data_IF_222855684369
#
_entry.id   IF_222855684369
#
_cell.length_a   1.000
_cell.length_b   1.000
_cell.length_c   1.000
_cell.angle_alpha   90.00
_cell.angle_beta   90.00
_cell.angle_gamma   90.00
#
_symmetry.space_group_name_H-M   'P 1'
#
loop_
_entity.id
_entity.type
_entity.pdbx_description
1 polymer ?
#
# COMPACT_ATOMS: atom_id res chain seq x y z
N UNK A 1 22.74 -33.99 34.01
CA UNK A 1 23.34 -33.75 32.61
C UNK A 1 22.50 -33.86 31.89
N UNK A 2 22.50 -35.25 31.31
CA UNK A 2 21.79 -36.11 30.22
C UNK A 2 20.25 -35.81 29.82
N UNK A 3 20.01 -35.61 31.00
CA UNK A 3 18.12 -35.74 31.16
C UNK A 3 17.75 -33.70 30.45
N UNK A 4 18.93 -32.96 30.77
CA UNK A 4 18.35 -31.32 30.70
C UNK A 4 19.18 -31.32 28.81
N UNK A 5 19.91 -31.99 28.28
CA UNK A 5 20.75 -32.26 27.23
C UNK A 5 19.55 -32.89 26.61
N UNK A 6 18.53 -33.72 26.62
CA UNK A 6 17.63 -34.35 25.69
C UNK A 6 16.56 -33.44 26.11
N UNK A 7 15.50 -32.92 26.84
CA UNK A 7 15.28 -32.50 27.14
C UNK A 7 15.21 -30.84 26.01
N UNK A 8 16.30 -30.33 26.00
CA UNK A 8 16.34 -29.32 25.52
C UNK A 8 16.72 -29.74 24.39
N UNK A 9 16.97 -30.82 23.14
CA UNK A 9 17.40 -31.17 22.14
C UNK A 9 16.30 -31.50 21.79
N UNK A 10 14.78 -32.22 22.35
CA UNK A 10 13.61 -32.50 21.64
C UNK A 10 12.79 -31.25 21.86
N UNK A 11 13.06 -30.22 22.86
CA UNK A 11 12.58 -29.20 22.73
C UNK A 11 12.93 -28.32 21.32
N UNK A 12 14.09 -28.27 21.38
CA UNK A 12 14.28 -27.00 19.82
C UNK A 12 14.07 -28.52 18.62
N UNK A 13 13.85 -29.51 18.46
CA UNK A 13 13.68 -29.82 17.87
C UNK A 13 11.77 -30.08 17.42
N UNK A 14 11.55 -29.93 18.51
CA UNK A 14 9.33 -29.42 18.56
C UNK A 14 9.73 -28.29 18.08
N UNK A 15 10.35 -26.97 18.29
CA UNK A 15 10.51 -25.86 17.91
C UNK A 15 10.19 -25.76 16.22
N UNK A 16 11.84 -26.41 15.91
CA UNK A 16 11.66 -26.50 14.12
C UNK A 16 10.72 -27.43 13.77
N UNK A 17 10.22 -28.26 14.06
CA UNK A 17 8.74 -28.64 13.46
C UNK A 17 7.32 -27.90 13.58
N UNK A 18 7.53 -26.67 15.13
CA UNK A 18 6.19 -26.02 14.73
C UNK A 18 6.51 -25.30 13.64
N UNK A 19 7.99 -24.36 13.82
CA UNK A 19 8.39 -23.27 12.68
C UNK A 19 7.82 -23.82 10.90
N UNK A 20 7.72 -25.35 10.96
CA UNK A 20 7.94 -26.07 9.38
C UNK A 20 6.06 -26.89 9.44
N UNK A 21 5.39 -26.74 10.21
CA UNK A 21 4.07 -26.82 10.32
C UNK A 21 3.38 -25.79 9.92
N UNK A 22 4.03 -24.43 10.24
CA UNK A 22 2.85 -23.20 9.83
C UNK A 22 3.26 -22.72 8.81
N UNK A 23 4.21 -23.28 7.32
CA UNK A 23 3.94 -22.88 6.27
C UNK A 23 2.89 -23.60 5.42
N UNK A 24 1.64 -23.52 6.13
CA UNK A 24 0.57 -23.88 5.34
C UNK A 24 0.49 -22.81 4.77
N UNK A 25 0.57 -22.57 2.80
CA UNK A 25 0.11 -21.46 2.64
C UNK A 25 -1.69 -21.51 2.13
N UNK A 26 -1.99 -20.75 3.03
CA UNK A 26 -3.41 -20.75 3.20
C UNK A 26 -3.73 -19.58 1.26
N UNK A 27 -4.36 -20.71 0.41
CA UNK A 27 -4.77 -20.39 -0.48
C UNK A 27 -6.16 -19.40 -0.05
N UNK A 28 -6.37 -18.23 -0.51
CA UNK A 28 -7.44 -17.82 -0.13
C UNK A 28 -7.89 -17.28 -1.07
N UNK A 29 -9.03 -18.09 -1.83
CA UNK A 29 -10.16 -17.42 -2.41
C UNK A 29 -9.73 -17.24 -3.98
N UNK A 30 -10.18 -17.82 -4.84
CA UNK A 30 -11.02 -17.03 -6.40
C UNK A 30 -9.97 -15.93 -6.74
N UNK A 31 -8.87 -15.75 -7.04
CA UNK A 31 -8.26 -15.15 -7.27
C UNK A 31 -8.22 -15.12 -9.17
N UNK A 32 -8.07 -14.42 -10.33
CA UNK A 32 -7.29 -14.34 -11.21
C UNK A 32 -6.31 -15.81 -11.64
N UNK A 33 -6.19 -16.32 -12.69
CA UNK A 33 -5.88 -17.73 -12.63
C UNK A 33 -4.10 -17.47 -13.19
N UNK A 34 -4.02 -15.99 -13.87
CA UNK A 34 -3.26 -15.17 -14.22
C UNK A 34 -1.79 -14.82 -12.90
N UNK A 35 -0.72 -15.39 -12.89
CA UNK A 35 -0.15 -14.44 -11.84
C UNK A 35 0.20 -12.97 -11.92
N UNK A 36 0.25 -12.22 -10.62
CA UNK A 36 0.60 -10.93 -10.56
C UNK A 36 1.93 -10.75 -11.26
N UNK A 37 2.37 -9.68 -12.06
CA UNK A 37 3.58 -9.11 -12.93
C UNK A 37 4.46 -8.76 -11.21
N UNK A 38 5.61 -8.48 -11.55
CA UNK A 38 7.10 -8.36 -10.21
C UNK A 38 7.69 -7.42 -10.77
N UNK A 39 7.61 -6.03 -11.02
CA UNK A 39 8.28 -5.22 -11.39
C UNK A 39 9.59 -4.98 -10.84
N UNK A 40 9.63 -5.39 -9.25
CA UNK A 40 10.80 -5.25 -8.19
C UNK A 40 10.18 -4.16 -7.87
N UNK A 41 9.87 -4.03 -6.49
CA UNK A 41 9.52 -2.32 -6.20
C UNK A 41 10.89 -2.45 -5.21
N UNK A 42 11.78 -1.15 -4.70
CA UNK A 42 12.56 -0.64 -4.42
C UNK A 42 12.38 -0.54 -2.84
N UNK A 43 11.09 -0.91 -1.92
CA UNK A 43 10.80 -1.23 -0.93
C UNK A 43 10.46 -3.01 -0.59
N UNK A 44 11.01 -3.73 -1.66
CA UNK A 44 10.90 -5.04 -0.81
C UNK A 44 11.29 -5.56 -0.45
N UNK A 45 11.72 -6.80 0.65
CA UNK A 45 12.07 -7.35 1.32
C UNK A 45 12.58 -6.84 2.71
N UNK A 46 13.68 -6.93 3.38
CA UNK A 46 14.03 -6.66 5.10
C UNK A 46 14.47 -5.44 4.73
N UNK A 47 15.69 -5.21 4.11
CA UNK A 47 16.10 -3.59 3.53
C UNK A 47 15.64 -2.55 2.49
N UNK A 48 14.47 -3.15 2.25
CA UNK A 48 13.59 -2.17 1.18
C UNK A 48 13.48 -0.73 1.44
N UNK A 49 13.16 -0.26 0.91
CA UNK A 49 13.18 1.46 1.05
C UNK A 49 12.35 2.14 0.19
N UNK A 50 11.34 2.78 0.25
CA UNK A 50 10.59 4.01 -0.65
C UNK A 50 11.96 4.70 -1.60
N UNK A 51 11.49 4.62 -3.11
CA UNK A 51 12.45 5.63 -3.46
C UNK A 51 11.50 6.87 -3.87
N UNK A 52 11.80 7.70 -3.39
CA UNK A 52 11.11 9.19 -2.84
C UNK A 52 11.18 9.24 -4.31
N UNK A 53 11.82 9.44 -5.13
CA UNK A 53 11.60 9.99 -6.63
C UNK A 53 10.23 9.68 -7.77
N UNK A 54 10.19 8.55 -7.41
CA UNK A 54 8.79 7.22 -7.71
C UNK A 54 7.66 8.08 -6.60
N UNK A 55 7.81 8.06 -5.39
CA UNK A 55 6.86 8.70 -4.56
C UNK A 55 5.96 9.71 -4.79
N UNK A 56 6.99 10.95 -5.54
CA UNK A 56 6.54 12.46 -5.86
C UNK A 56 5.80 11.82 -6.76
N UNK A 57 6.27 11.36 -7.96
CA UNK A 57 5.26 10.76 -9.07
C UNK A 57 4.59 10.50 -8.80
N UNK A 58 4.58 8.99 -8.29
CA UNK A 58 3.07 8.70 -7.87
C UNK A 58 2.07 9.53 -7.33
N UNK A 59 2.67 10.46 -6.80
CA UNK A 59 1.36 11.20 -6.03
C UNK A 59 0.96 12.01 -6.79
N UNK A 60 1.79 12.73 -8.40
CA UNK A 60 1.11 13.25 -9.22
C UNK A 60 0.16 12.78 -10.25
N UNK A 61 0.46 11.43 -10.56
CA UNK A 61 -0.18 10.51 -10.77
C UNK A 61 -2.12 10.44 -10.27
N UNK A 62 -1.39 9.98 -8.64
CA UNK A 62 -2.67 9.77 -7.94
C UNK A 62 -3.66 11.43 -7.96
N UNK A 63 -2.84 12.65 -8.39
CA UNK A 63 -3.66 14.07 -7.52
C UNK A 63 -4.01 14.61 -9.14
N UNK A 64 -3.52 13.73 -10.26
CA UNK A 64 -4.10 14.30 -12.01
C UNK A 64 -5.47 13.24 -11.80
N UNK A 65 -4.74 11.59 -11.92
CA UNK A 65 -5.76 10.68 -12.30
C UNK A 65 -6.83 10.44 -11.91
N UNK A 66 -5.83 9.46 -10.94
CA UNK A 66 -7.19 8.78 -9.66
C UNK A 66 -8.03 9.56 -8.79
N UNK A 67 -7.74 10.78 -8.49
CA UNK A 67 -8.89 11.50 -7.34
C UNK A 67 -9.22 12.07 -7.60
N UNK A 68 -10.09 12.08 -8.84
CA UNK A 68 -10.99 12.70 -9.62
C UNK A 68 -12.53 11.52 -9.26
N UNK A 69 -12.15 9.87 -9.09
CA UNK A 69 -13.15 9.11 -8.67
C UNK A 69 -12.44 8.22 -7.21
N UNK A 70 -11.33 8.18 -6.84
CA UNK A 70 -10.79 7.17 -5.68
C UNK A 70 -10.60 9.00 -4.59
N UNK A 71 -11.29 8.59 -3.42
CA UNK A 71 -10.54 9.36 -2.27
C UNK A 71 -9.27 8.34 -1.69
N UNK A 72 -8.72 9.20 -0.51
CA UNK A 72 -7.50 8.75 0.60
C UNK A 72 -7.36 9.25 1.41
N UNK A 73 -8.86 9.02 2.24
CA UNK A 73 -9.46 9.07 3.75
C UNK A 73 -8.76 9.52 4.64
N UNK A 74 -7.44 8.49 5.12
CA UNK A 74 -6.53 8.10 5.63
C UNK A 74 -5.29 8.48 5.45
N UNK A 75 -5.37 9.65 4.75
CA UNK A 75 -4.00 10.94 4.80
C UNK A 75 -4.24 11.96 4.96
N UNK A 76 -3.50 12.65 5.17
CA UNK A 76 -3.59 13.99 5.61
C UNK A 76 -2.42 14.54 4.76
N UNK A 77 -2.62 16.13 3.97
CA UNK A 77 -1.79 16.33 3.33
C UNK A 77 -0.30 16.50 4.16
N UNK A 78 -0.16 17.01 5.38
CA UNK A 78 0.96 16.98 6.05
C UNK A 78 1.44 15.84 6.00
N UNK A 79 1.23 14.48 5.44
CA UNK A 79 1.84 13.49 5.65
C UNK A 79 2.93 13.28 3.83
N UNK A 80 2.69 13.89 3.39
CA UNK A 80 3.74 14.58 2.15
C UNK A 80 5.10 14.75 2.32
N UNK A 81 4.94 15.40 3.82
CA UNK A 81 6.03 15.80 3.86
C UNK A 81 7.17 15.09 5.12
N UNK A 82 6.39 14.01 5.74
CA UNK A 82 7.16 13.59 6.57
C UNK A 82 8.27 12.55 6.01
N UNK A 83 9.24 12.26 7.11
CA UNK A 83 10.40 11.48 6.43
C UNK A 83 9.66 10.14 6.26
N UNK A 84 10.43 9.51 4.84
CA UNK A 84 10.22 8.54 4.49
C UNK A 84 8.84 8.18 3.44
N UNK A 85 8.40 9.83 3.67
CA UNK A 85 7.67 9.82 2.07
C UNK A 85 8.03 10.39 1.45
N UNK A 86 7.22 11.33 0.15
CA UNK A 86 7.72 12.03 -0.84
C UNK A 86 8.48 13.13 -0.45
N UNK A 87 8.70 13.45 0.77
CA UNK A 87 9.40 14.71 1.25
C UNK A 87 9.20 16.32 0.90
N UNK A 88 7.97 16.30 0.56
CA UNK A 88 7.90 17.66 0.09
C UNK A 88 8.29 18.83 0.86
N UNK A 89 8.62 19.85 0.24
CA UNK A 89 8.72 20.76 1.02
C UNK A 89 7.48 21.35 1.90
N UNK A 90 7.23 22.21 3.08
CA UNK A 90 6.40 22.54 3.88
C UNK A 90 5.71 23.33 2.99
N UNK A 91 6.21 24.33 2.15
CA UNK A 91 5.64 25.39 1.29
C UNK A 91 4.46 24.66 0.00
N UNK A 92 5.69 23.54 -0.09
CA UNK A 92 4.39 23.08 -1.29
C UNK A 92 3.27 22.45 -1.20
N UNK A 93 3.58 21.51 0.29
CA UNK A 93 2.23 20.72 0.94
C UNK A 93 1.61 21.63 1.73
N UNK A 94 1.24 22.88 1.52
CA UNK A 94 0.50 24.06 1.94
C UNK A 94 -0.38 24.10 0.59
N UNK A 95 0.53 24.91 -0.37
CA UNK A 95 0.46 25.12 -1.69
C UNK A 95 -0.82 23.91 -2.10
N UNK A 96 -0.71 22.67 -2.26
CA UNK A 96 -1.46 21.12 -2.33
C UNK A 96 -2.86 21.21 -1.80
N UNK A 97 -2.50 21.49 -0.38
CA UNK A 97 -3.76 22.02 0.51
C UNK A 97 -4.63 22.99 0.67
N UNK A 98 -4.04 24.15 -0.18
CA UNK A 98 -4.84 25.56 -0.34
C UNK A 98 -5.50 25.68 -1.66
N UNK A 99 -5.15 24.52 -2.50
CA UNK A 99 -6.02 24.54 -4.19
C UNK A 99 -7.16 23.59 -3.87
N UNK A 100 -7.57 22.99 -2.48
CA UNK A 100 -9.27 22.15 -2.49
C UNK A 100 -9.57 23.31 -1.42
N UNK A 101 -10.96 23.08 -1.55
CA UNK A 101 -11.80 23.38 -0.62
C UNK A 101 -12.48 22.71 0.58
N UNK A 102 -13.16 23.31 1.61
CA UNK A 102 -13.72 22.15 2.46
C UNK A 102 -14.70 23.15 3.35
N UNK A 103 -15.87 22.54 3.16
CA UNK A 103 -16.98 23.45 4.38
C UNK A 103 -16.47 23.24 6.11
N UNK A 104 -16.66 24.12 6.30
CA UNK A 104 -15.86 24.10 7.49
C UNK A 104 -16.92 24.80 8.62
N UNK A 105 -18.07 24.60 8.87
CA UNK A 105 -19.46 24.50 9.39
C UNK A 105 -20.78 25.54 8.64
N UNK A 106 -21.16 26.42 9.09
CA UNK A 106 -22.39 27.06 8.28
C UNK A 106 -22.23 28.61 9.06
N UNK A 107 -22.65 29.57 8.76
CA UNK A 107 -22.76 31.36 8.85
C UNK A 107 -24.28 31.41 9.69
N UNK A 108 -24.42 32.66 10.32
CA UNK A 108 -25.55 32.78 11.66
C UNK A 108 -26.88 32.88 10.48
N UNK A 109 -27.30 32.58 9.32
CA UNK A 109 -27.97 32.31 8.50
C UNK A 109 -28.40 30.49 7.93
N UNK A 110 -27.34 30.05 8.43
CA UNK A 110 -27.22 28.40 8.14
C UNK A 110 -26.16 28.08 6.81
N UNK A 111 -26.10 28.71 6.10
CA UNK A 111 -25.16 28.73 4.84
C UNK A 111 -23.84 28.10 4.85
N UNK A 112 -23.38 27.36 4.08
CA UNK A 112 -22.17 26.69 4.32
C UNK A 112 -20.67 27.60 4.40
N UNK A 113 -20.14 27.44 5.21
CA UNK A 113 -18.92 28.51 5.37
C UNK A 113 -17.55 27.86 4.61
N UNK A 114 -17.38 27.90 3.43
CA UNK A 114 -15.99 27.50 2.56
C UNK A 114 -14.69 27.74 2.80
N UNK A 115 -13.92 27.06 3.40
CA UNK A 115 -12.25 27.66 3.47
C UNK A 115 -11.42 26.70 2.53
N UNK A 116 -10.09 27.10 2.40
CA UNK A 116 -9.30 26.60 1.55
C UNK A 116 -8.68 25.48 2.97
N UNK A 117 -8.38 24.13 1.97
CA UNK A 117 -7.91 23.11 3.07
C UNK A 117 -6.30 23.40 3.96
N UNK A 118 -6.14 22.58 5.15
CA UNK A 118 -4.84 22.92 5.44
C UNK A 118 -4.35 21.52 5.43
N UNK A 119 -2.61 21.55 5.53
CA UNK A 119 -1.85 20.58 5.88
C UNK A 119 -2.46 20.01 6.95
N UNK A 120 -3.09 20.03 7.80
CA UNK A 120 -3.50 19.19 8.47
C UNK A 120 -5.12 17.99 8.06
N UNK A 121 -5.42 18.78 7.16
CA UNK A 121 -7.30 18.45 6.46
C UNK A 121 -6.92 16.89 5.67
N UNK A 122 -7.62 15.89 5.80
CA UNK A 122 -7.25 15.01 5.39
C UNK A 122 -7.67 14.77 3.44
N UNK A 123 -7.40 14.03 2.66
CA UNK A 123 -7.28 13.91 1.10
C UNK A 123 -8.96 13.91 0.71
N UNK A 124 -8.95 15.12 0.13
CA UNK A 124 -10.75 15.60 -0.23
C UNK A 124 -11.30 14.16 -0.88
N UNK A 125 -12.42 13.85 -0.31
CA UNK A 125 -13.45 12.75 -1.20
C UNK A 125 -14.15 13.30 -2.45
N UNK A 126 -13.88 12.62 -3.34
CA UNK A 126 -14.03 13.13 -4.88
C UNK A 126 -16.08 13.09 -5.16
N UNK A 127 -16.27 12.11 -3.92
CA UNK A 127 -18.17 12.40 -4.19
C UNK A 127 -18.96 12.87 -2.54
N UNK A 128 -19.55 12.93 -2.41
CA UNK A 128 -20.10 13.62 -1.21
C UNK A 128 -21.26 12.25 -0.24
N UNK A 129 -21.09 11.73 -1.14
CA UNK A 129 -22.19 10.39 -1.20
C UNK A 129 -21.68 8.98 -2.13
N UNK A 130 -22.10 7.73 -1.45
CA UNK A 130 -21.65 6.83 -2.36
C UNK A 130 -22.76 6.70 -3.84
N UNK A 131 -24.36 7.54 -3.62
CA UNK A 131 -25.53 7.19 -4.71
C UNK A 131 -24.79 8.42 -5.78
N UNK A 132 -24.35 9.28 -5.56
CA UNK A 132 -23.81 10.33 -6.29
C UNK A 132 -21.97 9.29 -7.21
N UNK A 133 -21.02 8.87 -6.32
CA UNK A 133 -20.05 7.91 -6.88
C UNK A 133 -20.85 6.94 -7.40
N UNK A 134 -21.63 6.04 -7.32
CA UNK A 134 -22.11 4.57 -8.31
C UNK A 134 -22.86 5.46 -9.57
N UNK A 135 -23.36 6.72 -9.45
CA UNK A 135 -24.34 7.09 -10.59
C UNK A 135 -23.13 7.62 -11.56
N UNK A 136 -21.53 8.31 -11.28
CA UNK A 136 -20.94 8.87 -12.07
C UNK A 136 -20.15 7.36 -12.39
N UNK A 137 -19.75 6.65 -11.95
CA UNK A 137 -18.83 5.27 -12.08
C UNK A 137 -19.94 4.02 -12.57
N UNK A 138 -21.05 4.32 -13.77
CA UNK A 138 -21.87 3.08 -14.14
C UNK A 138 -21.99 2.06 -13.03
N UNK A 139 -22.43 2.74 -11.71
CA UNK A 139 -23.47 1.73 -10.82
C UNK A 139 -22.13 1.11 -10.11
N UNK A 140 -21.54 1.28 -10.28
CA UNK A 140 -19.88 0.85 -9.60
C UNK A 140 -20.05 1.73 -8.37
N UNK A 141 -18.75 1.20 -6.90
CA UNK A 141 -18.52 2.35 -6.16
C UNK A 141 -17.46 2.28 -6.03
N UNK A 142 -16.32 3.29 -6.43
CA UNK A 142 -14.54 3.23 -6.76
C UNK A 142 -13.90 3.27 -5.46
N UNK A 143 -13.49 2.60 -4.55
CA UNK A 143 -12.63 2.11 -3.33
C UNK A 143 -11.92 3.42 -3.13
N UNK A 144 -11.72 3.37 -1.56
CA UNK A 144 -11.07 4.15 -0.83
C UNK A 144 -9.43 3.47 -1.14
N UNK A 145 -8.39 4.62 -1.87
CA UNK A 145 -7.20 3.92 -2.09
C UNK A 145 -6.07 3.71 -0.64
N UNK A 146 -6.44 4.85 0.87
CA UNK A 146 -5.63 4.72 1.07
C UNK A 146 -5.04 3.41 1.76
N UNK A 147 -5.77 2.16 2.14
CA UNK A 147 -5.26 0.97 2.12
C UNK A 147 -5.35 -0.13 1.14
N UNK A 148 -6.03 0.00 0.13
CA UNK A 148 -6.09 -0.90 -1.04
C UNK A 148 -5.10 -1.96 -1.51
N UNK A 149 -3.55 -1.67 -1.41
CA UNK A 149 -2.86 -2.44 -1.03
C UNK A 149 -2.35 -3.48 -0.65
N UNK A 150 -2.85 -3.01 0.74
CA UNK A 150 -3.28 -3.78 2.14
C UNK A 150 -4.50 -4.66 2.01
N UNK A 151 -5.67 -4.29 1.16
CA UNK A 151 -6.72 -4.96 0.96
C UNK A 151 -6.85 -6.23 -0.15
N UNK A 152 -5.42 -6.52 -0.76
CA UNK A 152 -5.51 -7.65 -2.05
C UNK A 152 -4.86 -8.28 -1.28
N UNK A 153 -4.58 -9.63 -2.02
CA UNK A 153 -3.27 -10.09 -2.02
C UNK A 153 -2.35 -10.24 -3.01
N UNK A 154 -1.05 -10.00 -2.26
CA UNK A 154 -0.12 -9.42 -3.38
C UNK A 154 -0.03 -8.31 -3.81
N UNK A 155 -1.07 -7.65 -2.76
CA UNK A 155 -1.52 -6.42 -3.33
C UNK A 155 -0.90 -4.97 -4.15
N UNK A 156 0.38 -5.09 -3.91
CA UNK A 156 0.95 -3.94 -5.13
C UNK A 156 1.21 -4.42 -6.28
N UNK A 157 1.77 -5.57 -6.62
CA UNK A 157 1.89 -6.48 -7.75
C UNK A 157 0.45 -6.90 -8.15
N UNK A 158 -0.44 -7.02 -7.27
CA UNK A 158 -1.87 -6.81 -8.23
C UNK A 158 -2.28 -5.44 -8.98
N UNK A 159 -2.04 -4.37 -7.39
CA UNK A 159 -2.63 -3.28 -8.41
C UNK A 159 -1.59 -2.92 -9.62
N UNK A 160 -0.26 -3.22 -9.84
CA UNK A 160 0.43 -2.87 -10.76
C UNK A 160 -0.18 -3.60 -12.20
N UNK A 161 0.17 -4.51 -11.80
CA UNK A 161 -0.66 -5.98 -12.72
C UNK A 161 -2.07 -5.55 -13.52
N UNK A 162 -3.09 -4.66 -12.35
CA UNK A 162 -4.44 -4.51 -12.37
C UNK A 162 -4.26 -3.45 -13.72
N UNK A 163 -3.53 -2.45 -13.36
CA UNK A 163 -2.93 -1.13 -14.21
C UNK A 163 -2.43 -1.28 -15.45
N UNK A 164 -1.75 -2.40 -15.64
CA UNK A 164 -1.39 -2.76 -16.94
C UNK A 164 -2.09 -4.24 -17.62
N UNK A 165 -2.79 -4.32 -17.01
CA UNK A 165 -4.36 -5.22 -17.83
C UNK A 165 -5.19 -4.75 -18.57
N UNK A 166 -5.14 -3.71 -18.72
CA UNK A 166 -5.98 -3.09 -19.52
C UNK A 166 -5.08 -2.64 -21.32
N UNK A 167 -4.11 -3.29 -21.41
CA UNK A 167 -3.23 -3.18 -22.83
C UNK A 167 -3.50 -4.92 -22.87
N UNK A 168 -3.86 -5.86 -22.45
CA UNK A 168 -3.95 -6.62 -22.78
C UNK A 168 -5.48 -6.97 -23.68
N UNK A 169 -5.07 -7.82 -25.05
CA UNK A 169 -5.98 -8.14 -25.92
C UNK A 169 -7.43 -8.86 -25.14
N UNK A 170 -8.79 -8.98 -25.63
CA UNK A 170 -9.94 -9.31 -24.60
C UNK A 170 -10.17 -10.71 -25.71
N UNK A 171 -10.71 -12.07 -25.11
CA UNK A 171 -10.72 -12.96 -25.59
C UNK A 171 -11.68 -12.67 -26.86
N UNK A 172 -12.08 -13.47 -27.70
CA UNK A 172 -13.23 -13.30 -28.74
C UNK A 172 -14.19 -13.94 -27.72
N UNK A 173 -13.81 -14.62 -27.36
CA UNK A 173 -15.39 -15.32 -26.59
C UNK A 173 -15.97 -14.72 -25.44
N UNK A 174 -15.56 -13.91 -25.02
CA UNK A 174 -15.84 -13.18 -23.33
C UNK A 174 -16.42 -12.20 -23.85
N UNK A 175 -18.01 -11.87 -23.40
CA UNK A 175 -19.10 -11.25 -23.57
C UNK A 175 -18.88 -10.16 -22.26
N UNK A 176 -18.69 -9.23 -21.81
CA UNK A 176 -18.34 -8.12 -21.20
C UNK A 176 -19.76 -6.92 -20.59
N UNK A 177 -20.48 -6.91 -21.80
CA UNK A 177 -21.23 -5.35 -21.71
C UNK A 177 -20.53 -5.18 -21.60
N UNK A 178 -20.96 -3.64 -21.18
CA UNK A 178 -20.39 -2.12 -20.51
C UNK A 178 -18.87 -1.86 -19.69
N UNK A 179 -18.42 -3.06 -19.18
CA UNK A 179 -17.92 -3.23 -18.47
C UNK A 179 -16.02 -3.62 -19.46
N UNK A 180 -15.09 -2.87 -18.65
CA UNK A 180 -13.38 -3.29 -19.46
C UNK A 180 -12.86 -4.65 -18.92
N UNK A 181 -12.17 -4.80 -20.26
CA UNK A 181 -11.79 -6.40 -20.09
C UNK A 181 -9.90 -5.82 -18.98
N UNK A 182 -10.16 -6.84 -17.97
CA UNK A 182 -9.00 -6.89 -17.51
C UNK A 182 -8.62 -8.06 -16.92
N UNK A 183 -7.30 -9.09 -17.51
CA UNK A 183 -7.53 -10.60 -16.98
C UNK A 183 -6.72 -10.62 -15.62
N UNK A 184 -6.39 -9.63 -14.67
CA UNK A 184 -6.10 -9.58 -13.64
C UNK A 184 -6.97 -9.23 -12.42
N UNK A 185 -8.29 -9.22 -13.24
CA UNK A 185 -9.66 -8.54 -12.06
C UNK A 185 -10.52 -9.71 -12.02
N UNK A 186 -11.06 -9.94 -10.95
CA UNK A 186 -11.39 -11.80 -10.97
C UNK A 186 -12.51 -10.97 -11.72
N UNK A 187 -12.59 -12.41 -13.03
CA UNK A 187 -13.99 -12.59 -14.04
C UNK A 187 -13.73 -11.98 -15.28
N UNK A 188 -12.57 -11.08 -15.25
CA UNK A 188 -11.40 -10.67 -16.34
C UNK A 188 -12.62 -9.57 -16.64
N UNK A 189 -13.47 -8.56 -15.60
CA UNK A 189 -14.33 -7.57 -15.91
C UNK A 189 -14.25 -6.66 -15.23
N UNK A 190 -14.13 -5.50 -15.29
CA UNK A 190 -13.76 -4.39 -14.13
C UNK A 190 -14.56 -2.94 -14.92
N UNK A 191 -15.56 -2.71 -13.72
CA UNK A 191 -16.53 -1.64 -13.80
C UNK A 191 -15.06 -0.16 -14.40
N UNK A 192 -14.20 0.13 -13.70
CA UNK A 192 -13.53 1.10 -14.09
C UNK A 192 -13.02 1.04 -15.40
N UNK A 193 -13.10 2.15 -15.79
CA UNK A 193 -12.51 2.37 -17.86
C UNK A 193 -10.93 2.38 -17.05
N UNK A 194 -10.35 2.00 -18.49
CA UNK A 194 -8.64 2.31 -18.51
C UNK A 194 -8.31 3.57 -18.07
N UNK A 195 -7.53 4.03 -16.94
CA UNK A 195 -7.16 5.15 -15.83
C UNK A 195 -6.35 5.73 -17.07
N UNK A 196 -5.03 5.32 -17.27
CA UNK A 196 -3.67 5.17 -17.66
C UNK A 196 -3.37 4.89 -19.36
N UNK A 197 -3.14 6.16 -19.71
CA UNK A 197 -2.76 6.20 -21.24
C UNK A 197 -1.14 7.00 -21.36
N UNK A 198 -0.15 6.59 -22.53
CA UNK A 198 1.41 7.24 -22.37
C UNK A 198 0.71 8.75 -22.74
N UNK A 199 1.62 9.23 -22.10
CA UNK A 199 1.76 10.78 -21.48
C UNK A 199 0.46 11.52 -21.12
N UNK A 200 -0.54 10.45 -20.03
CA UNK A 200 -1.47 10.88 -19.24
C UNK A 200 -1.39 12.34 -18.56
N UNK A 201 -0.10 12.03 -17.79
CA UNK A 201 0.41 13.11 -17.09
C UNK A 201 2.26 13.40 -17.34
N UNK A 202 2.42 15.18 -17.15
CA UNK A 202 4.04 15.55 -17.54
C UNK A 202 4.55 15.48 -15.98
N UNK A 203 5.95 14.81 -16.18
CA UNK A 203 5.96 14.39 -14.47
C UNK A 203 7.48 15.92 -14.89
N UNK A 204 7.19 16.76 -13.43
CA UNK A 204 7.88 17.53 -12.87
C UNK A 204 9.94 17.25 -13.03
N UNK A 205 10.04 16.29 -13.51
CA UNK A 205 11.29 15.50 -13.23
C UNK A 205 11.41 15.16 -14.68
N UNK A 206 10.61 15.23 -15.55
CA UNK A 206 10.97 14.69 -17.50
C UNK A 206 11.11 13.63 -17.58
N UNK A 207 11.00 12.34 -16.21
CA UNK A 207 10.93 11.00 -16.57
C UNK A 207 9.50 10.73 -17.70
N UNK A 208 9.62 9.88 -19.13
CA UNK A 208 8.69 9.53 -19.71
C UNK A 208 7.49 9.07 -19.37
N UNK A 209 6.32 9.65 -19.28
CA UNK A 209 5.28 9.25 -18.84
C UNK A 209 4.47 8.16 -19.09
N UNK A 210 5.62 6.76 -19.66
CA UNK A 210 4.46 5.68 -20.18
C UNK A 210 3.39 4.46 -19.07
N UNK A 211 2.59 4.34 -19.45
CA UNK A 211 1.89 3.59 -18.85
C UNK A 211 2.28 2.54 -17.79
N UNK A 212 3.65 2.29 -18.18
CA UNK A 212 4.18 1.20 -17.16
C UNK A 212 4.92 1.88 -16.39
N UNK A 213 5.52 2.92 -16.59
CA UNK A 213 6.43 3.76 -15.33
C UNK A 213 5.07 4.71 -14.55
N UNK A 214 4.05 4.82 -15.10
CA UNK A 214 2.90 5.57 -14.14
C UNK A 214 2.08 4.96 -13.24
N UNK A 215 2.42 3.26 -14.21
CA UNK A 215 1.54 2.22 -13.01
C UNK A 215 2.66 1.89 -11.80
N UNK A 216 4.06 1.58 -12.25
CA UNK A 216 5.01 1.29 -11.11
C UNK A 216 4.87 2.69 -10.20
N UNK A 217 4.84 3.94 -10.26
CA UNK A 217 5.03 5.02 -9.18
C UNK A 217 4.05 5.21 -8.58
N UNK A 218 2.36 5.22 -9.40
CA UNK A 218 1.50 5.16 -8.11
C UNK A 218 1.07 3.97 -7.37
N UNK A 219 1.68 2.99 -7.85
CA UNK A 219 1.60 1.63 -6.88
C UNK A 219 2.84 1.67 -5.88
N UNK A 220 3.75 2.24 -6.07
CA UNK A 220 4.71 3.00 -5.13
C UNK A 220 4.27 3.75 -3.91
N UNK A 221 3.56 4.53 -4.37
CA UNK A 221 2.56 6.09 -3.60
C UNK A 221 1.45 5.21 -2.73
N UNK A 222 1.17 4.16 -3.64
CA UNK A 222 -0.42 3.75 -2.39
C UNK A 222 0.44 2.70 -1.76
N UNK A 223 1.57 2.30 -1.51
CA UNK A 223 2.03 0.86 -0.83
C UNK A 223 2.74 1.71 0.24
N UNK A 224 3.29 3.03 0.02
CA UNK A 224 3.92 4.20 1.39
C UNK A 224 2.43 4.82 1.72
N UNK A 225 1.58 5.19 0.78
CA UNK A 225 0.19 5.59 1.62
C UNK A 225 -0.75 4.37 2.73
N UNK A 226 -0.49 3.31 2.22
CA UNK A 226 -1.43 2.47 2.79
C UNK A 226 -0.34 2.20 4.89
N UNK A 227 1.32 2.32 4.25
CA UNK A 227 2.60 1.83 5.72
C UNK A 227 3.28 2.83 5.70
N UNK A 228 3.06 3.84 6.05
CA UNK A 228 3.95 5.43 5.96
C UNK A 228 4.78 5.35 6.84
N UNK A 229 5.00 4.09 7.51
CA UNK A 229 5.94 3.81 8.94
C UNK A 229 6.76 2.96 8.72
N UNK A 230 6.67 2.06 7.23
CA UNK A 230 7.37 0.84 6.90
C UNK A 230 8.97 0.84 7.08
N UNK A 231 9.69 1.83 6.60
CA UNK A 231 11.21 1.73 7.01
C UNK A 231 11.08 1.82 8.36
N UNK A 232 10.86 2.66 9.29
CA UNK A 232 10.60 2.92 10.74
C UNK A 232 10.79 1.28 11.64
N UNK A 233 9.31 0.58 11.29
CA UNK A 233 8.93 -0.86 11.61
C UNK A 233 10.00 -1.41 11.54
N UNK A 234 10.55 -1.68 9.85
CA UNK A 234 11.54 -2.25 9.62
C UNK A 234 13.28 -2.14 10.46
N UNK A 235 13.29 -0.77 10.27
CA UNK A 235 14.91 -0.20 11.62
C UNK A 235 14.40 -1.13 12.63
N UNK A 236 12.94 -0.76 13.62
CA UNK A 236 12.97 -1.45 14.71
C UNK A 236 12.90 -2.61 14.71
N UNK A 237 12.06 -3.01 13.73
CA UNK A 237 12.34 -4.51 13.85
C UNK A 237 13.41 -5.58 13.92
N UNK A 238 14.84 -4.89 13.49
CA UNK A 238 15.99 -5.06 13.69
C UNK A 238 16.67 -4.74 15.08
N UNK A 239 16.13 -3.84 15.53
CA UNK A 239 16.98 -3.35 16.82
C UNK A 239 16.38 -4.59 17.74
N UNK A 240 15.04 -4.93 17.99
CA UNK A 240 14.15 -5.78 19.16
C UNK A 240 14.92 -6.83 18.61
N UNK A 241 14.93 -7.74 17.37
CA UNK A 241 15.35 -9.21 17.06
C UNK A 241 17.07 -9.27 17.90
N UNK A 242 17.56 -7.95 17.18
CA UNK A 242 19.19 -7.72 18.09
C UNK A 242 18.96 -7.87 19.91
N UNK A 243 18.45 -7.32 20.53
CA UNK A 243 17.86 -7.17 21.61
C UNK A 243 17.41 -8.22 22.32
N UNK A 244 16.39 -9.43 21.69
CA UNK A 244 15.81 -10.67 21.84
C UNK A 244 16.74 -11.91 21.57
N UNK A 245 17.85 -11.40 20.61
CA UNK A 245 19.18 -12.08 20.38
C UNK A 245 20.48 -12.24 21.97
N UNK A 246 20.27 -11.10 22.81
CA UNK A 246 21.50 -10.74 23.39
C UNK A 246 20.63 -11.39 24.31
N UNK A 247 19.72 -10.86 24.30
CA UNK A 247 19.08 -11.32 25.86
C UNK A 247 18.36 -12.94 26.59
N UNK A 248 18.76 -13.76 25.02
CA UNK A 248 18.09 -14.95 24.71
C UNK A 248 19.71 -15.36 25.41
N UNK A 249 21.00 -15.10 24.75
CA UNK A 249 22.57 -15.31 25.12
C UNK A 249 22.56 -15.54 26.55
N UNK A 250 21.93 -13.72 27.42
CA UNK A 250 21.91 -13.57 28.69
C UNK A 250 21.55 -15.03 29.61
N UNK A 251 20.80 -15.43 29.20
CA UNK A 251 19.23 -16.09 30.27
C UNK A 251 20.12 -17.52 29.79
N UNK A 252 20.56 -17.99 28.27
CA UNK A 252 21.29 -19.09 28.70
C UNK A 252 22.13 -19.19 29.30
N UNK A 253 23.10 -18.35 29.17
CA UNK A 253 24.46 -18.79 30.36
C UNK A 253 24.03 -18.41 32.00
N UNK A 254 22.87 -17.49 32.37
CA UNK A 254 22.21 -17.69 33.42
C UNK A 254 22.07 -18.91 33.55
N UNK A 255 20.85 -19.36 32.96
CA UNK A 255 20.10 -21.34 33.48
C UNK A 255 20.97 -21.79 33.75
N UNK A 256 22.85 -22.13 32.45
CA UNK A 256 23.50 -22.82 32.25
C UNK A 256 24.20 -23.23 34.18
N UNK A 257 24.40 -21.73 34.20
CA UNK A 257 25.43 -21.29 35.78
C UNK A 257 24.66 -21.84 36.70
N UNK A 258 23.25 -21.33 36.80
CA UNK A 258 22.25 -21.73 38.01
C UNK A 258 21.91 -23.17 38.21
N UNK A 259 21.87 -24.26 36.94
CA UNK A 259 21.57 -25.26 37.16
C UNK A 259 23.10 -26.31 36.98
N UNK A 260 24.17 -26.15 36.97
CA UNK A 260 25.59 -26.47 36.95
C UNK A 260 25.32 -26.87 38.00
N UNK A 261 25.79 -26.68 39.24
CA UNK A 261 25.92 -27.88 40.55
C UNK A 261 24.68 -28.32 41.12
N UNK A 262 23.33 -28.51 40.48
CA UNK A 262 22.21 -28.96 40.81
C UNK A 262 22.17 -30.90 40.53
N UNK A 263 23.58 -31.48 39.72
CA UNK A 263 23.68 -32.72 39.69
C UNK A 263 24.62 -33.60 40.29
#
# INVERSE_FOLDING_TARGET
>A
MNIFKNIFKNNLFIFFIFILVFNTNVDAAEGTTLKNLKPGFSFEGPFGKFDKDSLKRGYQVYSEVCSSCHGMKQLSFRNLSQPGGPEFSIEKVKAIASSYSIVDGTDEYGEPIERSMLPSDHFPKPFSNKDEAKAANNGAYPPDLSLIVKARVDGYNYLYSLLKGYEEEMPDDLDIGDLSYNPWYPGGAIAMYQPLYDESVEYEDGTPATIDQMSYDVTNFLAWAAEPTMEERKRLGFIVMGFLMIFLILMYLSVNRLFRDVH
#
